data_IF_887084244015
#
_entry.id   IF_887084244015
#
_cell.length_a   1.000
_cell.length_b   1.000
_cell.length_c   1.000
_cell.angle_alpha   90.00
_cell.angle_beta   90.00
_cell.angle_gamma   90.00
#
_symmetry.space_group_name_H-M   'P 1'
#
loop_
_entity.id
_entity.type
_entity.pdbx_description
1 polymer ?
#
# COMPACT_ATOMS: atom_id res chain seq x y z
N UNK A 1 -14.20 -23.44 4.96
CA UNK A 1 -14.48 -23.24 3.30
C UNK A 1 -15.13 -24.22 2.55
N UNK A 2 -14.43 -25.24 1.99
CA UNK A 2 -14.64 -26.20 1.52
C UNK A 2 -16.32 -26.84 1.93
N UNK A 3 -16.17 -27.21 2.92
CA UNK A 3 -16.87 -27.90 3.78
C UNK A 3 -18.94 -26.87 4.25
N UNK A 4 -18.23 -25.67 3.56
CA UNK A 4 -19.24 -24.68 3.58
C UNK A 4 -19.74 -24.13 2.45
N UNK A 5 -18.78 -24.55 1.59
CA UNK A 5 -19.23 -23.78 -0.02
C UNK A 5 -18.34 -22.56 -0.21
N UNK A 6 -18.01 -21.99 1.03
CA UNK A 6 -17.66 -20.72 0.86
C UNK A 6 -16.15 -20.78 -0.26
N UNK A 7 -16.47 -19.48 -1.17
CA UNK A 7 -15.45 -18.92 -1.88
C UNK A 7 -14.93 -18.06 -1.05
N UNK A 8 -13.22 -17.34 -2.51
CA UNK A 8 -12.94 -16.10 -2.74
C UNK A 8 -13.91 -15.02 -2.46
N UNK A 9 -14.04 -14.40 -1.51
CA UNK A 9 -14.53 -12.75 -2.43
C UNK A 9 -15.89 -12.82 -1.72
N UNK A 10 -16.39 -14.00 -1.47
CA UNK A 10 -17.79 -14.45 -1.12
C UNK A 10 -19.02 -13.75 0.14
N UNK A 11 -19.81 -12.77 0.04
CA UNK A 11 -20.52 -12.27 1.06
C UNK A 11 -21.44 -13.46 1.71
N UNK A 12 -20.62 -12.86 3.25
CA UNK A 12 -21.32 -13.69 4.47
C UNK A 12 -22.37 -13.17 5.04
N UNK A 13 -23.68 -13.89 5.66
CA UNK A 13 -24.23 -13.44 6.24
C UNK A 13 -24.92 -14.39 8.02
N UNK A 14 -23.95 -13.12 8.89
CA UNK A 14 -24.01 -13.15 10.44
C UNK A 14 -25.32 -13.42 10.54
N UNK A 15 -25.73 -14.40 11.90
CA UNK A 15 -27.18 -13.89 12.55
C UNK A 15 -26.90 -13.45 14.08
N UNK A 16 -27.69 -12.25 14.62
CA UNK A 16 -26.99 -12.05 15.33
C UNK A 16 -26.99 -12.72 17.02
N UNK A 17 -28.57 -13.87 16.85
CA UNK A 17 -28.42 -15.05 17.56
C UNK A 17 -27.61 -15.66 17.72
N UNK A 18 -26.14 -15.70 17.03
CA UNK A 18 -25.41 -17.03 17.07
C UNK A 18 -24.05 -16.42 16.98
N UNK A 19 -23.90 -14.53 17.10
CA UNK A 19 -22.95 -13.87 17.57
C UNK A 19 -23.03 -13.05 18.82
N UNK A 20 -21.52 -12.96 18.79
CA UNK A 20 -21.32 -11.84 19.65
C UNK A 20 -20.31 -10.74 19.17
N UNK A 21 -20.44 -9.48 20.03
CA UNK A 21 -19.84 -8.46 19.19
C UNK A 21 -18.86 -8.54 20.59
N UNK A 22 -17.23 -8.24 20.07
CA UNK A 22 -16.38 -8.55 21.28
C UNK A 22 -16.26 -7.18 21.57
N UNK A 23 -16.44 -7.12 23.20
CA UNK A 23 -16.18 -5.91 23.37
C UNK A 23 -14.35 -5.17 23.61
N UNK A 24 -15.13 -3.32 23.15
CA UNK A 24 -13.97 -3.11 23.07
C UNK A 24 -12.17 -3.28 23.62
N UNK A 25 -12.40 -3.19 24.90
CA UNK A 25 -11.07 -3.69 25.71
C UNK A 25 -10.44 -4.93 25.47
N UNK A 26 -11.50 -6.14 25.34
CA UNK A 26 -10.87 -7.21 24.37
C UNK A 26 -10.50 -7.78 22.80
N UNK A 27 -10.61 -6.97 22.07
CA UNK A 27 -10.88 -6.99 20.76
C UNK A 27 -9.24 -6.77 20.32
N UNK A 28 -8.72 -7.82 19.78
CA UNK A 28 -7.64 -8.27 19.19
C UNK A 28 -7.16 -7.78 17.95
N UNK A 29 -7.81 -6.79 17.15
CA UNK A 29 -7.73 -6.04 15.85
C UNK A 29 -7.85 -4.76 15.62
N UNK A 30 -7.61 -4.11 15.35
CA UNK A 30 -7.65 -2.57 15.24
C UNK A 30 -9.13 -2.61 13.61
N UNK A 31 -9.87 -3.33 13.74
CA UNK A 31 -11.39 -3.56 13.03
C UNK A 31 -12.11 -2.91 14.04
N UNK A 32 -12.97 -1.62 12.99
CA UNK A 32 -14.24 -1.41 13.34
C UNK A 32 -15.12 -2.51 14.19
N UNK A 33 -15.43 -3.30 14.16
CA UNK A 33 -15.99 -4.07 14.45
C UNK A 33 -15.21 -5.78 14.63
N UNK A 34 -15.70 -6.49 15.90
CA UNK A 34 -14.74 -7.94 15.56
C UNK A 34 -15.91 -8.59 16.43
N UNK A 35 -16.01 -9.59 15.92
CA UNK A 35 -17.69 -10.61 15.91
C UNK A 35 -16.85 -12.00 15.77
N UNK A 36 -17.64 -12.70 17.51
CA UNK A 36 -16.99 -14.22 17.33
C UNK A 36 -18.57 -14.82 17.47
N UNK A 37 -18.33 -15.88 16.14
CA UNK A 37 -19.64 -16.69 16.05
C UNK A 37 -19.40 -17.65 16.76
N UNK A 38 -20.25 -18.27 17.71
CA UNK A 38 -21.04 -19.66 18.72
C UNK A 38 -21.18 -20.92 17.97
N UNK A 39 -21.34 -20.69 16.68
CA UNK A 39 -21.69 -21.79 15.90
C UNK A 39 -21.54 -21.53 14.32
N UNK A 40 -20.48 -21.79 13.86
CA UNK A 40 -20.15 -21.41 12.51
C UNK A 40 -20.72 -22.03 11.62
N UNK A 41 -21.70 -23.04 11.75
CA UNK A 41 -22.75 -24.10 10.84
C UNK A 41 -23.57 -22.73 10.63
N UNK A 42 -23.93 -21.84 10.75
CA UNK A 42 -24.90 -20.79 10.65
C UNK A 42 -24.97 -19.67 10.16
N UNK A 43 -22.96 -19.98 9.57
CA UNK A 43 -22.66 -18.86 8.56
C UNK A 43 -23.39 -19.40 7.01
N UNK A 44 -24.19 -18.78 6.53
CA UNK A 44 -24.48 -18.43 5.30
C UNK A 44 -23.83 -17.58 4.15
N UNK A 45 -23.28 -18.36 2.86
CA UNK A 45 -22.71 -17.27 2.01
C UNK A 45 -24.48 -17.02 1.52
N UNK A 46 -24.03 -15.53 0.82
CA UNK A 46 -25.09 -14.67 0.32
C UNK A 46 -24.90 -14.95 -1.39
N UNK A 47 -26.04 -15.95 -2.26
CA UNK A 47 -26.42 -15.63 -3.82
C UNK A 47 -26.59 -14.73 -4.23
N UNK A 48 -27.85 -14.29 -3.59
CA UNK A 48 -28.95 -12.91 -4.16
C UNK A 48 -28.75 -11.70 -4.26
N UNK A 49 -28.92 -10.97 -2.76
CA UNK A 49 -28.93 -10.16 -2.52
C UNK A 49 -27.38 -8.95 -2.67
N UNK A 50 -26.55 -9.96 -3.04
CA UNK A 50 -24.85 -8.93 -3.22
C UNK A 50 -24.45 -9.86 -4.37
N UNK A 51 -25.33 -10.79 -5.16
CA UNK A 51 -24.65 -11.17 -6.14
C UNK A 51 -24.12 -9.97 -7.53
N UNK A 52 -23.19 -10.31 -8.06
CA UNK A 52 -22.24 -9.59 -8.47
C UNK A 52 -21.75 -8.31 -7.70
N UNK A 53 -21.73 -7.67 -7.45
CA UNK A 53 -22.03 -6.59 -6.15
C UNK A 53 -20.21 -6.99 -5.08
N UNK A 54 -19.34 -6.18 -5.44
CA UNK A 54 -18.20 -5.86 -4.76
C UNK A 54 -17.94 -5.14 -3.58
N UNK A 55 -18.12 -5.24 -2.41
CA UNK A 55 -17.91 -4.14 -1.19
C UNK A 55 -16.89 -3.06 -1.38
N UNK A 56 -17.31 -1.57 -0.84
CA UNK A 56 -16.42 -0.57 -1.43
C UNK A 56 -14.79 -0.73 -0.47
N UNK A 57 -14.19 -1.26 -1.30
CA UNK A 57 -12.96 -2.03 -0.66
C UNK A 57 -11.51 -0.81 -0.76
N UNK A 58 -11.15 -0.40 0.44
CA UNK A 58 -10.28 1.00 0.32
C UNK A 58 -8.98 0.69 -0.39
N UNK A 59 -8.29 0.91 -1.90
CA UNK A 59 -7.16 0.98 -1.84
C UNK A 59 -6.06 1.65 -1.49
N UNK A 60 -4.70 1.04 -1.29
CA UNK A 60 -3.71 2.05 -1.01
C UNK A 60 -3.09 2.02 -1.82
N UNK A 61 -2.40 3.11 -2.98
CA UNK A 61 -1.22 3.13 -3.90
C UNK A 61 -0.06 3.00 -2.60
N UNK A 62 1.11 3.08 -2.90
CA UNK A 62 2.38 3.92 -2.40
C UNK A 62 3.45 3.53 -3.26
N UNK A 63 4.71 4.36 -2.67
CA UNK A 63 5.88 4.60 -3.96
C UNK A 63 6.79 4.76 -2.82
N UNK A 64 8.17 4.43 -2.36
CA UNK A 64 8.82 5.10 -1.80
C UNK A 64 10.48 6.04 -2.44
N UNK A 65 10.76 6.95 -2.18
CA UNK A 65 12.00 7.36 -2.41
C UNK A 65 13.11 7.04 -1.55
N UNK A 66 14.40 6.32 -1.85
CA UNK A 66 15.67 6.45 -1.03
C UNK A 66 17.05 7.43 -1.61
N UNK A 67 17.63 7.57 -0.11
CA UNK A 67 19.19 8.69 -0.90
C UNK A 67 20.27 7.40 -1.37
N UNK A 68 20.75 7.22 -2.27
CA UNK A 68 21.43 5.88 -2.08
C UNK A 68 22.43 6.95 -1.11
N UNK A 69 23.78 5.54 -0.92
CA UNK A 69 24.86 5.89 -0.53
C UNK A 69 26.00 5.86 -1.54
N UNK A 70 27.59 6.90 -1.08
CA UNK A 70 27.88 7.08 -1.91
C UNK A 70 28.32 5.95 -3.32
N UNK A 71 28.38 4.92 -2.94
CA UNK A 71 28.85 3.56 -3.58
C UNK A 71 28.12 2.84 -3.84
N UNK A 72 27.28 2.97 -3.78
CA UNK A 72 25.56 2.52 -3.73
C UNK A 72 25.31 2.28 -5.45
N UNK A 73 25.32 1.36 -6.41
CA UNK A 73 24.37 1.34 -7.11
C UNK A 73 22.80 0.67 -7.13
N UNK A 74 22.59 -0.17 -5.84
CA UNK A 74 21.03 -0.06 -5.15
C UNK A 74 20.77 0.49 -3.91
N UNK A 75 19.86 0.88 -3.77
CA UNK A 75 19.46 0.93 -2.26
C UNK A 75 19.81 -0.29 -1.18
N UNK A 76 20.36 -0.02 -0.31
CA UNK A 76 21.14 -0.63 0.49
C UNK A 76 21.04 -0.21 1.95
N UNK A 77 20.67 -1.26 2.86
CA UNK A 77 19.75 -0.64 4.05
C UNK A 77 20.85 -0.29 5.41
N UNK A 78 22.15 -0.17 4.83
CA UNK A 78 22.97 0.53 6.07
C UNK A 78 22.89 2.15 5.93
N UNK A 79 24.11 2.66 4.32
CA UNK A 79 24.07 3.82 4.42
C UNK A 79 22.73 5.01 4.19
N UNK A 80 21.66 3.78 3.17
CA UNK A 80 20.51 4.31 2.44
C UNK A 80 19.33 4.58 3.48
N UNK A 81 18.75 6.13 3.07
CA UNK A 81 17.69 6.97 3.72
C UNK A 81 16.25 6.96 3.37
N UNK A 82 15.47 6.43 3.76
CA UNK A 82 14.25 7.01 3.06
C UNK A 82 13.59 7.81 3.38
N UNK A 83 13.70 8.89 2.10
CA UNK A 83 13.05 10.55 1.81
C UNK A 83 11.79 10.98 1.56
N UNK A 84 11.30 10.20 0.90
CA UNK A 84 9.79 10.45 0.75
C UNK A 84 8.94 9.36 0.63
N UNK A 85 7.24 9.21 1.23
CA UNK A 85 6.86 8.35 0.60
C UNK A 85 5.66 8.67 -0.06
N UNK A 86 5.01 8.32 -1.26
CA UNK A 86 3.71 9.12 -1.82
C UNK A 86 2.51 7.83 -1.46
N UNK A 87 1.40 8.37 -1.50
CA UNK A 87 0.69 7.64 -1.22
C UNK A 87 -0.82 7.93 -1.87
N UNK A 88 -1.70 7.20 -2.22
CA UNK A 88 -3.05 7.40 -2.93
C UNK A 88 -3.89 6.62 -2.52
N UNK A 89 -5.25 6.95 -1.86
CA UNK A 89 -6.39 6.39 -1.59
C UNK A 89 -7.83 6.43 -2.62
N UNK A 90 -8.17 5.05 -3.04
CA UNK A 90 -9.29 5.18 -3.76
C UNK A 90 -10.73 4.08 -2.86
N UNK A 91 -11.51 4.31 -2.96
CA UNK A 91 -12.47 3.21 -3.45
C UNK A 91 -12.19 2.34 -4.62
N UNK A 92 -12.20 1.01 -4.37
CA UNK A 92 -12.98 0.12 -5.24
C UNK A 92 -13.56 -1.06 -5.34
N UNK A 93 -14.94 -1.25 -6.35
CA UNK A 93 -14.54 -0.74 -7.48
C UNK A 93 -14.93 0.63 -7.50
N UNK A 94 -14.96 1.40 -8.92
CA UNK A 94 -15.31 2.71 -8.82
C UNK A 94 -15.37 3.32 -10.50
N UNK A 95 -16.42 4.17 -11.03
CA UNK A 95 -16.06 4.41 -12.30
C UNK A 95 -15.09 5.54 -12.46
N UNK A 96 -14.78 6.27 -11.80
CA UNK A 96 -13.89 7.74 -11.95
C UNK A 96 -12.03 7.54 -11.74
N UNK A 97 -11.89 6.96 -10.90
CA UNK A 97 -10.18 6.27 -10.66
C UNK A 97 -9.64 7.52 -10.21
N UNK A 98 -10.66 8.06 -8.98
CA UNK A 98 -10.19 9.50 -8.45
C UNK A 98 -9.96 8.80 -6.92
N UNK A 99 -8.74 9.21 -6.40
CA UNK A 99 -8.45 9.15 -5.46
C UNK A 99 -8.36 10.13 -4.18
N UNK A 100 -9.37 10.21 -3.28
CA UNK A 100 -9.78 10.57 -2.31
C UNK A 100 -8.80 11.44 -1.03
N UNK A 101 -7.58 10.27 -1.25
CA UNK A 101 -6.34 10.97 -0.78
C UNK A 101 -5.48 10.87 -1.34
N UNK A 102 -4.52 12.05 -1.37
CA UNK A 102 -3.18 12.52 -1.88
C UNK A 102 -2.01 12.92 -0.87
N UNK A 103 -1.26 12.06 -0.69
CA UNK A 103 -0.21 11.98 0.36
C UNK A 103 0.96 12.14 0.18
N UNK A 104 2.09 12.99 0.66
CA UNK A 104 3.47 12.33 0.67
C UNK A 104 3.88 12.86 2.49
N UNK A 105 4.96 11.83 2.71
CA UNK A 105 5.67 12.36 4.07
C UNK A 105 6.78 12.44 3.16
N UNK A 106 7.18 12.85 3.58
CA UNK A 106 9.34 13.99 3.14
C UNK A 106 9.78 13.95 4.46
N UNK A 107 10.98 13.62 4.30
CA UNK A 107 12.55 14.05 4.92
C UNK A 107 12.46 15.80 4.73
N UNK A 108 12.77 16.58 5.52
CA UNK A 108 13.36 18.09 5.77
C UNK A 108 11.99 18.19 5.16
N UNK A 109 12.28 20.10 5.04
CA UNK A 109 10.89 20.73 4.03
C UNK A 109 10.64 20.37 2.92
N UNK A 110 9.44 20.69 2.56
CA UNK A 110 8.72 20.16 1.06
C UNK A 110 7.88 21.27 0.57
N UNK A 111 7.95 22.43 -0.47
CA UNK A 111 6.89 22.90 -1.04
C UNK A 111 5.43 22.18 -0.82
N UNK A 112 4.81 23.00 -0.92
CA UNK A 112 3.50 22.66 -1.28
C UNK A 112 2.82 21.75 -2.49
N UNK A 113 2.17 20.82 -2.66
CA UNK A 113 1.69 20.48 -4.27
C UNK A 113 0.11 20.28 -3.55
N UNK A 114 -0.31 20.83 -5.01
CA UNK A 114 -1.49 21.45 -5.51
C UNK A 114 -2.64 20.04 -5.46
N UNK A 115 -3.73 19.81 -4.70
CA UNK A 115 -4.15 18.59 -4.51
C UNK A 115 -3.75 17.36 -4.09
N UNK A 116 -2.58 17.52 -2.88
CA UNK A 116 -2.04 16.62 -1.94
C UNK A 116 -1.68 17.53 -0.33
N UNK A 117 -1.91 16.15 0.11
CA UNK A 117 -0.92 16.66 1.43
C UNK A 117 0.25 16.41 1.44
N UNK A 118 1.08 17.36 2.16
CA UNK A 118 2.52 17.21 2.24
C UNK A 118 2.74 17.47 3.94
N UNK A 119 3.41 16.47 4.44
CA UNK A 119 3.82 16.11 5.34
C UNK A 119 5.28 15.94 5.37
N UNK A 120 6.00 16.95 6.70
CA UNK A 120 7.54 16.76 6.59
C UNK A 120 8.05 16.52 7.85
N UNK A 121 9.48 16.00 8.01
CA UNK A 121 9.44 15.59 9.10
C UNK A 121 11.37 15.86 9.06
N UNK A 122 11.91 16.11 10.48
CA UNK A 122 12.97 16.20 10.71
C UNK A 122 14.22 14.74 10.58
N UNK A 123 12.96 13.72 11.29
CA UNK A 123 13.98 12.52 11.42
C UNK A 123 13.29 11.44 10.79
N UNK A 124 13.92 10.83 10.24
CA UNK A 124 13.66 9.72 9.03
C UNK A 124 12.59 8.39 10.29
N UNK A 125 13.03 8.34 11.61
CA UNK A 125 12.49 7.37 12.06
C UNK A 125 10.70 8.32 12.49
N UNK A 126 10.61 9.59 13.25
CA UNK A 126 9.45 9.83 12.47
C UNK A 126 8.46 10.17 11.53
N UNK A 127 9.08 9.66 10.19
CA UNK A 127 8.45 9.40 8.80
C UNK A 127 8.24 8.15 8.86
N UNK A 128 9.04 7.54 9.25
CA UNK A 128 8.43 6.08 8.94
C UNK A 128 7.27 5.85 10.53
N UNK A 129 6.76 6.25 11.67
CA UNK A 129 6.09 6.15 12.37
C UNK A 129 4.80 6.82 11.82
N UNK A 130 5.10 8.10 11.37
CA UNK A 130 3.84 8.52 11.04
C UNK A 130 3.46 7.87 9.29
N UNK A 131 4.26 7.10 8.61
CA UNK A 131 3.43 6.59 7.49
C UNK A 131 2.52 5.32 8.20
N UNK A 132 3.25 4.45 8.69
CA UNK A 132 2.61 3.30 9.49
C UNK A 132 1.55 3.66 10.37
N UNK A 133 1.03 4.96 11.20
CA UNK A 133 0.05 4.84 11.43
C UNK A 133 -0.68 5.82 10.95
N UNK A 134 -0.45 6.45 9.64
CA UNK A 134 -1.37 6.97 8.43
C UNK A 134 -2.24 5.21 7.78
N UNK A 135 -1.20 4.58 7.56
CA UNK A 135 -1.61 2.87 6.90
C UNK A 135 -2.97 2.74 7.98
N UNK A 136 -2.37 2.58 9.21
CA UNK A 136 -3.64 1.84 10.48
C UNK A 136 -5.28 2.76 10.21
N UNK A 137 -4.79 4.12 10.26
CA UNK A 137 -5.86 5.25 10.06
C UNK A 137 -6.55 5.39 8.81
N UNK A 138 -6.20 4.98 7.87
CA UNK A 138 -6.48 4.48 6.78
C UNK A 138 -7.40 3.16 6.48
N UNK A 139 -7.06 2.68 6.78
CA UNK A 139 -7.28 0.90 7.14
C UNK A 139 -7.32 0.71 5.60
N UNK A 140 -6.40 0.26 5.19
CA UNK A 140 -6.02 -0.06 3.42
C UNK A 140 -6.83 -1.58 3.43
N UNK A 141 -7.99 -1.91 2.10
CA UNK A 141 -8.30 -3.40 2.71
C UNK A 141 -7.11 -3.96 1.42
N UNK A 142 -7.12 -3.11 0.39
CA UNK A 142 -5.95 -3.43 -0.77
C UNK A 142 -4.64 -2.21 -0.61
N UNK A 143 -3.62 -2.86 -0.45
CA UNK A 143 -2.05 -2.03 -0.74
C UNK A 143 -1.41 -2.78 -2.01
N UNK A 144 -1.22 -2.01 -2.94
CA UNK A 144 -0.92 -1.79 -4.24
C UNK A 144 0.70 -0.75 -4.48
N UNK A 145 1.43 -1.26 -5.29
CA UNK A 145 2.32 -0.93 -5.85
C UNK A 145 2.94 -1.41 -6.67
N UNK A 146 4.39 -1.27 -6.88
CA UNK A 146 5.35 -1.47 -8.06
C UNK A 146 6.47 -2.51 -7.60
N UNK A 147 6.24 -3.73 -7.57
CA UNK A 147 8.12 -4.13 -6.85
C UNK A 147 7.53 -4.33 -5.44
N UNK A 148 6.56 -3.68 -4.79
CA UNK A 148 6.49 -3.29 -3.49
C UNK A 148 7.13 -4.64 -2.22
N UNK A 149 6.41 -5.82 -2.87
CA UNK A 149 6.95 -6.78 -1.92
C UNK A 149 8.44 -7.35 -2.16
N UNK A 150 9.12 -7.18 -2.71
CA UNK A 150 10.72 -7.20 -3.03
C UNK A 150 11.39 -5.79 -2.67
N UNK A 151 11.10 -5.16 -2.92
CA UNK A 151 12.05 -3.26 -2.48
C UNK A 151 11.00 -3.08 -1.56
N UNK A 152 10.14 -2.38 -1.43
CA UNK A 152 9.63 -0.95 -0.54
C UNK A 152 9.26 -1.48 0.98
N UNK A 153 8.73 -2.39 0.80
CA UNK A 153 7.51 -3.39 2.22
C UNK A 153 9.28 -3.92 3.00
N UNK A 154 10.17 -4.55 2.71
CA UNK A 154 11.34 -5.65 2.68
C UNK A 154 12.28 -4.38 3.79
N UNK A 155 12.05 -3.35 2.78
CA UNK A 155 13.08 -2.18 3.14
C UNK A 155 12.63 -0.94 3.85
N UNK A 156 11.77 -0.52 3.97
CA UNK A 156 10.29 0.04 5.20
C UNK A 156 10.80 -1.09 6.22
N UNK A 157 10.59 -1.85 6.81
CA UNK A 157 10.33 -2.55 8.09
C UNK A 157 11.83 -2.87 8.07
N UNK A 158 13.06 -2.62 7.27
CA UNK A 158 14.11 -2.74 7.84
C UNK A 158 14.99 -1.41 8.26
N UNK A 159 14.49 -0.90 7.89
CA UNK A 159 15.12 0.93 8.36
C UNK A 159 14.05 1.03 9.66
N UNK A 160 12.66 0.49 9.46
CA UNK A 160 12.17 0.79 11.04
C UNK A 160 13.29 0.01 12.53
N UNK A 161 13.46 -1.42 12.03
CA UNK A 161 14.21 -2.29 12.86
C UNK A 161 15.30 -1.35 13.38
N UNK A 162 16.40 -0.41 12.33
CA UNK A 162 17.86 0.02 12.68
C UNK A 162 17.18 1.07 13.81
N UNK A 163 16.11 1.80 13.94
CA UNK A 163 15.96 3.20 14.56
C UNK A 163 14.76 2.22 15.89
N UNK A 164 15.08 0.72 15.58
CA UNK A 164 13.82 0.42 16.82
C UNK A 164 12.81 0.43 16.99
N UNK A 165 11.69 0.61 15.79
CA UNK A 165 10.47 0.80 15.79
C UNK A 165 9.77 -0.57 16.00
N UNK A 166 9.59 -1.27 16.94
CA UNK A 166 9.08 -2.48 16.70
C UNK A 166 7.96 -2.79 16.62
N UNK A 167 7.13 -1.81 16.34
CA UNK A 167 5.44 -1.67 16.30
C UNK A 167 5.31 -1.59 14.69
N UNK A 168 6.75 -1.06 13.75
CA UNK A 168 6.61 -0.76 12.52
C UNK A 168 6.21 -2.36 11.65
N UNK A 169 6.21 -3.35 12.47
CA UNK A 169 5.92 -4.39 11.30
C UNK A 169 4.51 -4.90 11.83
N UNK A 170 3.92 -3.98 12.64
CA UNK A 170 2.58 -4.11 12.92
C UNK A 170 1.73 -3.42 11.83
N UNK A 171 1.58 -3.28 10.78
CA UNK A 171 1.04 -2.50 9.76
C UNK A 171 -0.37 -3.63 9.39
N UNK A 172 -0.79 -4.38 9.66
CA UNK A 172 -1.72 -5.42 9.56
C UNK A 172 -3.34 -5.13 10.21
N UNK A 173 -4.21 -5.99 10.50
CA UNK A 173 -5.27 -5.35 10.91
C UNK A 173 -5.12 -6.15 12.60
N UNK A 174 -3.99 -6.64 12.93
CA UNK A 174 -3.91 -7.49 14.44
C UNK A 174 -3.12 -6.51 14.90
N UNK A 175 -3.46 -5.86 16.59
CA UNK A 175 -2.96 -5.58 17.41
C UNK A 175 -1.39 -5.76 17.84
N UNK A 176 -1.06 -6.94 18.19
CA UNK A 176 -0.42 -7.49 18.49
C UNK A 176 -0.37 -8.92 17.81
N UNK A 177 0.10 -9.16 16.47
CA UNK A 177 0.91 -10.24 15.77
C UNK A 177 1.61 -10.74 16.64
N UNK A 178 1.22 -11.91 17.25
CA UNK A 178 2.15 -13.23 17.75
C UNK A 178 3.63 -13.16 16.95
N UNK A 179 4.52 -12.73 17.17
CA UNK A 179 5.52 -13.63 16.33
C UNK A 179 5.28 -13.51 15.09
N UNK A 180 5.53 -12.51 14.04
CA UNK A 180 5.75 -13.20 12.63
C UNK A 180 7.06 -13.70 12.69
N UNK A 181 7.28 -14.64 12.34
CA UNK A 181 8.10 -15.24 12.72
C UNK A 181 9.33 -15.10 10.91
N UNK A 182 9.09 -13.73 10.80
CA UNK A 182 9.30 -13.13 9.42
C UNK A 182 10.24 -12.12 9.61
N UNK A 183 10.75 -11.61 8.28
CA UNK A 183 11.79 -10.21 8.59
C UNK A 183 10.97 -8.90 8.22
N UNK A 184 9.91 -9.22 7.50
CA UNK A 184 9.18 -8.47 6.88
C UNK A 184 8.14 -7.78 7.53
N UNK A 185 7.43 -6.42 7.33
CA UNK A 185 6.05 -6.10 7.74
C UNK A 185 5.09 -6.94 7.56
N UNK A 186 4.06 -6.83 8.23
CA UNK A 186 2.77 -7.73 8.54
C UNK A 186 1.66 -7.15 8.19
N UNK A 187 1.11 -7.50 6.92
CA UNK A 187 -0.06 -6.77 6.31
C UNK A 187 -1.35 -7.76 6.22
N UNK A 188 -1.58 -9.35 7.48
CA UNK A 188 -2.28 -9.72 7.77
C UNK A 188 -3.75 -9.07 7.67
N UNK A 189 -4.45 -9.61 6.67
CA UNK A 189 -6.22 -8.63 7.23
C UNK A 189 -6.57 -7.89 6.15
N UNK A 190 -5.19 -7.88 5.56
CA UNK A 190 -4.78 -6.58 4.00
C UNK A 190 -4.75 -7.96 3.07
N UNK A 191 -4.72 -7.33 1.64
CA UNK A 191 -4.68 -7.81 0.46
C UNK A 191 -2.92 -6.82 -0.20
N UNK A 192 -2.21 -7.74 0.15
CA UNK A 192 -1.03 -7.10 -0.92
C UNK A 192 -0.70 -7.53 -2.29
N UNK A 193 -1.54 -6.44 -3.27
CA UNK A 193 -1.23 -6.72 -4.73
C UNK A 193 -0.32 -6.14 -5.59
N UNK A 194 0.95 -6.61 -5.72
CA UNK A 194 2.22 -6.12 -6.55
C UNK A 194 2.04 -6.39 -8.05
N UNK A 195 2.02 -5.23 -8.45
CA UNK A 195 1.73 -5.23 -9.91
C UNK A 195 2.92 -5.63 -10.40
N UNK A 196 4.28 -5.73 -10.20
CA UNK A 196 5.32 -6.10 -11.05
C UNK A 196 5.48 -7.92 -11.12
N UNK A 197 4.87 -8.63 -10.61
CA UNK A 197 4.49 -9.98 -10.29
C UNK A 197 3.12 -10.30 -11.48
N UNK A 198 2.38 -9.57 -11.26
CA UNK A 198 1.20 -9.35 -11.60
C UNK A 198 1.44 -9.34 -13.52
N UNK A 199 1.74 -8.32 -13.87
CA UNK A 199 2.56 -7.92 -15.28
C UNK A 199 3.14 -8.92 -15.58
N UNK A 200 4.41 -9.41 -15.37
CA UNK A 200 5.42 -10.30 -15.69
C UNK A 200 4.51 -11.71 -15.72
N UNK A 201 3.62 -12.13 -15.16
CA UNK A 201 2.42 -13.60 -15.48
C UNK A 201 1.56 -13.46 -16.75
N UNK A 202 1.07 -12.08 -16.22
CA UNK A 202 0.25 -12.01 -16.88
C UNK A 202 0.50 -11.51 -18.67
N UNK A 203 1.17 -10.75 -18.54
CA UNK A 203 1.44 -10.38 -20.01
C UNK A 203 3.42 -10.32 -20.62
N UNK A 204 3.36 -12.20 -21.10
CA UNK A 204 4.97 -12.23 -21.32
C UNK A 204 5.27 -11.83 -22.54
N UNK A 205 4.16 -11.28 -23.55
CA UNK A 205 4.77 -10.57 -24.56
C UNK A 205 5.15 -8.85 -24.35
N UNK A 206 5.06 -8.18 -23.11
CA UNK A 206 5.93 -6.93 -23.14
C UNK A 206 7.20 -7.32 -23.39
N UNK A 207 7.57 -6.33 -24.26
CA UNK A 207 9.48 -6.55 -24.34
C UNK A 207 10.36 -5.63 -22.81
N UNK A 208 9.71 -4.97 -22.08
CA UNK A 208 9.71 -4.91 -20.89
C UNK A 208 8.29 -4.34 -19.58
N UNK A 209 8.62 -5.23 -18.68
CA UNK A 209 8.24 -4.86 -17.22
C UNK A 209 8.39 -4.07 -16.68
N UNK A 210 8.97 -3.15 -16.74
CA UNK A 210 9.55 -2.21 -15.77
C UNK A 210 8.49 -1.07 -15.99
N UNK A 211 8.09 -0.19 -14.47
CA UNK A 211 6.74 0.39 -14.78
C UNK A 211 6.41 1.68 -15.95
N UNK A 212 8.04 2.49 -16.08
CA UNK A 212 7.73 3.15 -17.19
C UNK A 212 7.27 3.09 -18.69
N UNK A 213 7.90 1.17 -19.31
CA UNK A 213 7.25 0.45 -20.12
C UNK A 213 6.09 -0.07 -20.09
N UNK A 214 5.55 -0.44 -19.08
CA UNK A 214 3.91 -0.83 -18.48
C UNK A 214 3.03 0.58 -18.24
N UNK A 215 3.62 1.41 -18.06
CA UNK A 215 2.71 2.46 -17.99
C UNK A 215 2.82 3.60 -19.35
N UNK A 216 3.54 3.50 -20.24
CA UNK A 216 3.29 3.78 -21.40
C UNK A 216 2.45 2.94 -21.93
N UNK A 217 2.85 1.49 -22.44
CA UNK A 217 1.94 0.55 -22.91
C UNK A 217 0.47 0.77 -22.60
N UNK A 218 0.07 0.48 -21.44
CA UNK A 218 -1.25 0.55 -20.94
C UNK A 218 -1.94 1.96 -20.70
N UNK A 219 -1.13 2.92 -20.64
CA UNK A 219 -1.69 4.81 -19.87
C UNK A 219 -1.35 5.49 -20.99
N UNK A 220 -0.79 5.06 -22.26
CA UNK A 220 0.12 6.33 -22.85
C UNK A 220 0.87 7.54 -22.00
N UNK A 221 1.57 6.77 -20.69
CA UNK A 221 2.36 7.63 -20.09
C UNK A 221 3.61 7.72 -19.83
N UNK A 222 3.81 9.02 -21.17
CA UNK A 222 5.65 9.08 -21.64
C UNK A 222 6.56 9.04 -19.91
N UNK A 223 7.04 9.06 -19.96
CA UNK A 223 8.34 8.73 -18.81
C UNK A 223 9.30 10.41 -18.40
N UNK A 224 9.12 10.48 -17.79
CA UNK A 224 9.62 11.89 -16.69
C UNK A 224 11.19 12.18 -17.11
N UNK A 225 11.42 13.41 -17.69
CA UNK A 225 12.78 13.80 -17.49
C UNK A 225 13.77 13.78 -15.88
N UNK A 226 13.57 12.62 -15.41
CA UNK A 226 14.40 12.69 -14.23
C UNK A 226 14.77 11.33 -14.34
N UNK A 227 16.23 11.73 -13.77
CA UNK A 227 17.04 10.04 -13.41
C UNK A 227 17.15 10.08 -11.92
N UNK A 228 17.67 8.55 -11.68
CA UNK A 228 17.69 8.50 -10.32
C UNK A 228 18.84 9.37 -9.57
N UNK A 229 20.02 9.81 -10.86
CA UNK A 229 20.82 10.31 -10.38
C UNK A 229 20.68 11.90 -9.76
N UNK A 230 19.31 11.94 -10.30
CA UNK A 230 19.35 13.60 -9.86
C UNK A 230 18.74 13.60 -8.29
N UNK A 231 18.16 12.72 -7.75
CA UNK A 231 17.73 12.48 -6.57
C UNK A 231 18.76 12.97 -5.41
N UNK A 232 20.07 12.70 -5.13
CA UNK A 232 20.70 13.18 -4.60
C UNK A 232 20.71 14.40 -4.36
N UNK A 233 21.28 15.23 -5.60
CA UNK A 233 21.27 16.78 -5.89
C UNK A 233 19.88 17.43 -5.36
N UNK A 234 18.90 17.03 -6.00
CA UNK A 234 17.31 17.44 -5.56
C UNK A 234 16.84 17.43 -3.89
N UNK A 235 17.91 16.21 -3.48
CA UNK A 235 17.45 16.15 -1.93
C UNK A 235 18.34 17.26 -0.90
N UNK A 236 19.30 17.15 -1.67
CA UNK A 236 20.17 18.18 -0.62
C UNK A 236 20.03 19.54 -1.31
N UNK A 237 19.17 20.04 -2.41
CA UNK A 237 18.66 21.57 -2.48
C UNK A 237 17.83 22.06 -1.58
N UNK A 238 16.98 23.23 -2.04
CA UNK A 238 15.55 24.17 -1.25
C UNK A 238 14.62 23.21 -1.27
N UNK A 239 13.65 23.26 -0.39
CA UNK A 239 12.37 22.76 -0.59
C UNK A 239 11.56 22.84 -1.79
N UNK A 240 11.75 23.37 -2.81
CA UNK A 240 11.31 22.90 -4.29
C UNK A 240 11.86 22.59 -4.65
N UNK A 241 13.17 21.94 -4.55
CA UNK A 241 13.89 21.14 -4.77
C UNK A 241 13.08 19.71 -4.63
N UNK A 242 13.11 19.35 -3.12
CA UNK A 242 12.47 18.52 -2.64
C UNK A 242 11.16 17.88 -3.02
N UNK A 243 10.15 19.10 -3.56
CA UNK A 243 9.15 19.04 -4.06
C UNK A 243 9.09 18.65 -5.49
N UNK A 244 10.01 19.12 -6.06
CA UNK A 244 10.10 18.10 -7.88
C UNK A 244 10.18 16.34 -7.48
N UNK A 245 11.53 16.46 -6.37
CA UNK A 245 11.48 14.53 -5.83
C UNK A 245 9.95 14.66 -5.23
N UNK A 246 9.03 14.91 -4.64
CA UNK A 246 7.60 14.53 -4.32
C UNK A 246 6.84 14.69 -5.39
N UNK A 247 7.28 15.30 -6.47
CA UNK A 247 6.02 15.12 -7.78
C UNK A 247 6.70 13.71 -8.52
N UNK A 248 7.65 13.48 -8.68
CA UNK A 248 8.62 12.24 -9.04
C UNK A 248 7.67 11.11 -8.03
N UNK A 249 7.83 11.06 -7.28
CA UNK A 249 7.97 9.70 -6.36
C UNK A 249 5.88 9.63 -6.51
N UNK A 250 5.14 10.65 -6.56
CA UNK A 250 3.97 11.00 -6.56
C UNK A 250 3.59 10.01 -8.20
N UNK A 251 4.22 10.58 -8.97
CA UNK A 251 4.25 9.87 -9.92
C UNK A 251 4.16 8.55 -10.43
N UNK A 252 5.01 7.79 -10.22
CA UNK A 252 5.24 6.45 -9.88
C UNK A 252 4.29 5.25 -9.17
N UNK A 253 4.09 6.10 -7.72
CA UNK A 253 3.14 5.77 -6.86
C UNK A 253 1.41 6.00 -8.07
N UNK A 254 1.10 6.84 -8.51
CA UNK A 254 0.14 7.14 -9.50
C UNK A 254 -0.11 6.46 -10.89
N UNK A 255 0.90 5.92 -11.47
CA UNK A 255 1.13 4.89 -12.41
C UNK A 255 0.21 3.67 -11.75
N UNK A 256 0.93 2.69 -10.86
CA UNK A 256 0.28 1.58 -10.30
C UNK A 256 -1.28 1.77 -10.46
N UNK A 257 -1.68 2.78 -9.30
CA UNK A 257 -2.97 3.71 -9.16
C UNK A 257 -3.83 3.50 -10.48
N UNK A 258 -3.24 3.99 -11.12
CA UNK A 258 -4.04 4.21 -12.57
C UNK A 258 -3.94 2.87 -13.44
N UNK A 259 -2.86 2.57 -13.46
CA UNK A 259 -2.98 0.84 -14.02
C UNK A 259 -3.46 -0.52 -13.40
N UNK A 260 -3.95 0.04 -12.02
CA UNK A 260 -4.69 -1.09 -11.39
C UNK A 260 -6.31 -0.28 -11.86
N UNK A 261 -6.49 0.78 -11.63
CA UNK A 261 -7.79 1.08 -11.53
C UNK A 261 -9.05 1.43 -12.85
N UNK A 262 -7.75 1.58 -14.21
CA UNK A 262 -7.84 2.15 -15.43
C UNK A 262 -8.16 1.10 -16.55
N UNK A 263 -7.28 -0.29 -16.38
CA UNK A 263 -6.73 -1.20 -17.32
C UNK A 263 -7.98 -1.98 -17.29
N UNK A 264 -8.76 -1.93 -18.47
CA UNK A 264 -9.45 -2.91 -18.73
C UNK A 264 -9.19 -4.72 -18.82
N UNK A 265 -9.92 -5.29 -18.12
CA UNK A 265 -9.84 -7.05 -18.12
C UNK A 265 -9.26 -6.85 -16.37
N UNK A 266 -8.65 -5.91 -15.62
CA UNK A 266 -8.05 -6.27 -14.47
C UNK A 266 -10.04 -6.35 -13.08
N UNK A 267 -9.90 -7.60 -12.94
CA UNK A 267 -10.97 -8.21 -12.29
C UNK A 267 -10.16 -9.30 -11.50
N UNK A 268 -10.59 -8.42 -9.71
CA UNK A 268 -9.98 -9.62 -8.92
C UNK A 268 -11.49 -10.63 -8.99
N UNK A 269 -11.15 -11.39 -9.89
CA UNK A 269 -12.29 -12.81 -9.71
C UNK A 269 -11.97 -13.59 -8.29
N UNK A 270 -13.40 -13.61 -8.14
CA UNK A 270 -14.05 -14.71 -7.33
C UNK A 270 -13.28 -15.90 -7.80
#
# INVERSE_FOLDING_TARGET
>A
MLDKEITAMDWLKLRKENSFVVPKAEQISVCQTEIVLNDDSKLTVVTDEYNGRTAPLRVLSFDIETLLGPNDSFPATGATKVIQIANMVSIWPTDTAKPFIRKIFALKSCNPISGAQVVTFNQEKDLLRAWRDSVLAVDPDIVIGYNILKFDIPFLAKRAEIFGISNFRCTGRLKNPTLSLGQTADFKGRIVFDLYPHFQGNHPSLTSHHLNAVALHFLDDKKEDMSYTDIPVLYAGNSADRRKLAIYCFKASSRTFFLFFRRPGFVLRK
#
